data_IF_666364174550
#
_entry.id   IF_666364174550
#
_cell.length_a   1.000
_cell.length_b   1.000
_cell.length_c   1.000
_cell.angle_alpha   90.00
_cell.angle_beta   90.00
_cell.angle_gamma   90.00
#
_symmetry.space_group_name_H-M   'P 1'
#
loop_
_entity.id
_entity.type
_entity.pdbx_description
1 polymer ?
#
# COMPACT_ATOMS: atom_id res chain seq x y z
N UNK A 1 17.75 16.50 -7.66
CA UNK A 1 16.89 16.75 -8.75
C UNK A 1 15.41 16.71 -8.68
N UNK A 2 14.43 18.03 -9.32
CA UNK A 2 13.47 18.58 -8.89
C UNK A 2 12.05 17.29 -9.04
N UNK A 3 11.47 16.81 -7.67
CA UNK A 3 10.92 15.90 -7.93
C UNK A 3 9.38 16.45 -8.58
N UNK A 4 8.88 16.03 -9.78
CA UNK A 4 7.63 16.07 -10.26
C UNK A 4 6.38 15.43 -9.53
N UNK A 5 5.60 16.04 -8.78
CA UNK A 5 3.79 15.56 -7.97
C UNK A 5 3.44 15.35 -9.77
N UNK A 6 3.51 14.13 -10.02
CA UNK A 6 2.67 13.85 -11.41
C UNK A 6 0.91 13.46 -10.42
N UNK A 7 -0.17 13.34 -11.05
CA UNK A 7 -1.30 12.91 -10.86
C UNK A 7 -1.67 11.38 -11.46
N UNK A 8 -2.42 10.74 -10.50
CA UNK A 8 -2.51 9.20 -11.16
C UNK A 8 -3.73 9.61 -12.06
N UNK A 9 -3.76 9.17 -13.24
CA UNK A 9 -5.01 8.63 -14.13
C UNK A 9 -6.55 7.82 -13.07
N UNK A 10 -6.37 7.03 -12.42
CA UNK A 10 -7.31 6.54 -12.37
C UNK A 10 -8.38 7.38 -11.03
N UNK A 11 -7.58 8.66 -10.35
CA UNK A 11 -8.39 9.34 -9.62
C UNK A 11 -8.86 10.91 -10.58
N UNK A 12 -8.61 10.86 -11.52
CA UNK A 12 -9.38 12.13 -12.64
C UNK A 12 -10.80 11.21 -12.86
N UNK A 13 -11.72 12.67 -12.48
CA UNK A 13 -13.06 12.59 -12.58
C UNK A 13 -13.77 12.58 -14.29
N UNK A 14 -12.70 12.60 -15.27
CA UNK A 14 -12.79 12.77 -16.33
C UNK A 14 -12.46 11.43 -17.29
N UNK A 15 -11.37 9.95 -16.51
CA UNK A 15 -11.38 9.08 -17.06
C UNK A 15 -12.88 7.59 -16.72
N UNK A 16 -13.51 7.47 -17.79
CA UNK A 16 -14.22 6.26 -17.99
C UNK A 16 -14.27 5.27 -16.53
N UNK A 17 -15.76 5.02 -15.53
CA UNK A 17 -15.28 4.36 -14.90
C UNK A 17 -14.57 2.74 -14.91
N UNK A 18 -15.03 2.25 -16.10
CA UNK A 18 -14.87 0.94 -16.53
C UNK A 18 -13.05 1.00 -16.63
N UNK A 19 -12.49 1.80 -16.87
CA UNK A 19 -10.82 2.28 -17.27
C UNK A 19 -10.58 2.59 -15.80
N UNK A 20 -11.35 3.04 -15.23
CA UNK A 20 -10.59 3.31 -13.65
C UNK A 20 -10.44 2.21 -13.11
N UNK A 21 -11.82 1.33 -13.19
CA UNK A 21 -12.01 -0.18 -12.49
C UNK A 21 -10.12 -1.10 -12.87
N UNK A 22 -10.27 -0.91 -14.14
CA UNK A 22 -9.38 -1.82 -14.95
C UNK A 22 -7.91 -1.65 -14.26
N UNK A 23 -7.97 -0.25 -14.36
CA UNK A 23 -6.59 0.39 -14.05
C UNK A 23 -6.28 -0.37 -12.48
N UNK A 24 -7.06 -0.17 -11.29
CA UNK A 24 -7.00 -0.57 -10.64
C UNK A 24 -6.77 -1.71 -10.26
N UNK A 25 -7.33 -2.76 -10.67
CA UNK A 25 -7.33 -4.58 -10.84
C UNK A 25 -5.97 -4.39 -11.33
N UNK A 26 -5.34 -3.83 -12.63
CA UNK A 26 -4.18 -4.74 -13.20
C UNK A 26 -3.19 -3.86 -11.93
N UNK A 27 -2.82 -2.89 -11.70
CA UNK A 27 -2.39 -1.97 -11.17
C UNK A 27 -1.94 -3.24 -9.41
N UNK A 28 -3.44 -3.88 -8.98
CA UNK A 28 -3.34 -4.35 -7.86
C UNK A 28 -2.89 -5.87 -8.21
N UNK A 29 -2.44 -6.21 -9.32
CA UNK A 29 -2.32 -7.74 -9.90
C UNK A 29 -0.85 -7.11 -9.74
N UNK A 30 -0.17 -6.32 -10.50
CA UNK A 30 1.53 -6.04 -11.08
C UNK A 30 2.22 -5.74 -9.67
N UNK A 31 1.36 -4.71 -8.42
CA UNK A 31 2.13 -4.57 -7.14
C UNK A 31 2.29 -5.81 -6.67
N UNK A 32 1.29 -6.85 -6.29
CA UNK A 32 1.55 -8.40 -5.76
C UNK A 32 2.50 -8.97 -6.62
N UNK A 33 2.60 -9.46 -7.42
CA UNK A 33 3.58 -10.06 -8.10
C UNK A 33 4.94 -9.24 -7.68
N UNK A 34 5.21 -7.56 -7.96
CA UNK A 34 6.30 -7.10 -7.02
C UNK A 34 6.65 -6.96 -5.94
N UNK A 35 5.99 -7.27 -5.08
CA UNK A 35 6.35 -7.28 -3.70
C UNK A 35 6.30 -8.67 -2.97
N UNK A 36 6.00 -9.68 -4.00
CA UNK A 36 5.99 -11.09 -3.62
C UNK A 36 7.50 -11.77 -3.08
N UNK A 37 8.77 -11.04 -3.87
CA UNK A 37 9.85 -11.14 -2.62
C UNK A 37 10.18 -10.65 -1.29
N UNK A 38 9.22 -9.73 -1.15
CA UNK A 38 8.99 -9.50 0.24
C UNK A 38 8.37 -10.11 1.19
N UNK A 39 7.65 -11.50 0.47
CA UNK A 39 6.72 -12.23 1.83
C UNK A 39 7.49 -12.77 2.98
N UNK A 40 8.77 -13.28 2.49
CA UNK A 40 9.16 -13.70 3.72
C UNK A 40 10.15 -12.61 5.01
N UNK A 41 10.36 -11.28 4.90
CA UNK A 41 11.04 -10.30 5.94
C UNK A 41 9.78 -9.92 5.94
N UNK A 42 8.62 -10.07 5.19
CA UNK A 42 7.15 -9.71 6.27
C UNK A 42 6.94 -10.63 7.16
N UNK A 43 7.22 -11.76 6.88
CA UNK A 43 6.65 -13.45 7.67
C UNK A 43 7.72 -13.12 9.03
N UNK A 44 9.06 -12.56 8.77
CA UNK A 44 9.97 -12.28 9.88
C UNK A 44 9.28 -11.09 11.17
N UNK A 45 9.29 -10.02 10.08
CA UNK A 45 8.77 -9.39 11.00
C UNK A 45 7.36 -9.06 12.25
N UNK A 46 6.50 -9.78 10.83
CA UNK A 46 5.26 -10.58 11.99
C UNK A 46 5.65 -11.42 12.65
N UNK A 47 6.56 -11.54 12.83
CA UNK A 47 7.25 -13.12 13.91
C UNK A 47 7.58 -12.22 14.97
N UNK A 48 8.56 -11.27 14.74
CA UNK A 48 9.20 -10.64 16.02
C UNK A 48 8.81 -9.76 16.35
N UNK A 49 7.67 -9.03 16.00
CA UNK A 49 6.93 -8.11 16.82
C UNK A 49 5.62 -9.30 17.28
N UNK A 50 5.79 -10.33 17.55
CA UNK A 50 4.30 -11.11 17.54
C UNK A 50 2.83 -10.61 17.07
N UNK A 51 2.95 -10.27 16.03
CA UNK A 51 1.90 -9.39 15.11
C UNK A 51 0.66 -10.18 15.32
N UNK A 52 -0.61 -10.15 15.77
CA UNK A 52 -1.46 -10.93 15.72
C UNK A 52 -2.57 -9.98 14.79
N UNK A 53 -2.78 -9.06 14.45
CA UNK A 53 -3.55 -7.57 13.66
C UNK A 53 -2.62 -6.28 13.53
N UNK A 54 -2.64 -6.59 12.35
CA UNK A 54 -1.81 -5.12 11.81
C UNK A 54 -3.20 -4.45 10.81
N UNK A 55 -2.82 -2.96 10.55
CA UNK A 55 -3.35 -2.23 9.67
C UNK A 55 -2.38 -1.57 8.32
N UNK A 56 -3.21 -1.79 7.40
CA UNK A 56 -2.53 -1.30 5.84
C UNK A 56 -2.85 -0.16 5.71
N UNK A 57 -2.17 1.11 5.83
CA UNK A 57 -2.50 2.25 5.15
C UNK A 57 -2.81 2.59 3.96
N UNK A 58 -3.40 3.27 3.72
CA UNK A 58 -3.95 4.02 1.91
C UNK A 58 -4.14 2.51 1.60
N UNK A 59 -4.74 1.61 1.60
CA UNK A 59 -4.81 0.07 1.55
C UNK A 59 -5.42 0.24 -0.37
N UNK A 60 -5.86 0.91 -0.89
CA UNK A 60 -6.74 1.35 -2.43
C UNK A 60 -7.62 0.34 -2.23
N UNK A 61 -7.61 -0.71 -3.17
CA UNK A 61 -7.75 -1.75 -3.73
C UNK A 61 -8.14 -3.15 -3.12
N UNK A 62 -7.37 -2.81 -1.95
CA UNK A 62 -6.88 -4.09 -0.97
C UNK A 62 -5.56 -4.57 -0.79
N UNK A 63 -4.42 -3.62 -1.59
CA UNK A 63 -2.83 -3.68 -1.45
C UNK A 63 -2.25 -5.27 -2.13
N UNK A 64 -1.22 -5.69 -2.27
CA UNK A 64 -0.88 -7.35 -2.25
C UNK A 64 -1.31 -8.18 -0.89
N UNK A 65 -2.35 -8.06 -0.47
CA UNK A 65 -2.62 -9.00 0.88
C UNK A 65 -2.84 -10.02 0.83
N UNK A 66 -4.32 -10.01 -0.48
CA UNK A 66 -4.81 -11.11 -0.58
C UNK A 66 -3.66 -12.55 -1.32
N UNK A 67 -2.74 -12.53 -2.07
CA UNK A 67 -1.64 -13.48 -2.33
C UNK A 67 -0.68 -13.73 -0.94
N UNK A 68 -0.29 -12.57 -0.41
CA UNK A 68 -0.05 -12.19 0.99
C UNK A 68 -0.43 -13.20 1.67
N UNK A 69 -1.78 -13.24 1.93
CA UNK A 69 -2.10 -13.58 3.33
C UNK A 69 -2.32 -15.42 3.15
N UNK A 70 -2.33 -15.88 1.49
CA UNK A 70 -2.62 -17.24 1.04
C UNK A 70 -0.95 -17.94 1.43
N UNK A 71 0.15 -16.88 1.02
CA UNK A 71 1.15 -17.39 1.17
C UNK A 71 1.78 -17.62 2.57
N UNK A 72 1.56 -16.57 3.51
CA UNK A 72 1.94 -16.50 5.06
C UNK A 72 1.09 -17.66 6.23
N UNK A 73 -0.03 -17.68 5.48
CA UNK A 73 -0.47 -19.12 5.70
C UNK A 73 -0.13 -20.50 5.46
N UNK A 74 -0.09 -20.50 4.45
CA UNK A 74 1.62 -21.74 4.06
C UNK A 74 2.49 -21.53 4.94
N UNK A 75 2.96 -20.99 5.42
CA UNK A 75 4.35 -20.48 6.13
C UNK A 75 3.85 -21.04 8.05
N UNK A 76 2.52 -20.85 8.41
CA UNK A 76 1.93 -21.13 9.52
C UNK A 76 2.04 -19.85 10.49
N UNK A 77 1.65 -18.61 10.08
CA UNK A 77 1.68 -17.08 10.34
C UNK A 77 0.26 -16.92 10.55
N UNK A 78 -0.18 -16.70 11.44
CA UNK A 78 -1.26 -16.46 11.65
C UNK A 78 -1.58 -15.17 12.03
N UNK A 79 -2.59 -14.56 11.37
CA UNK A 79 -2.44 -12.39 11.83
C UNK A 79 -3.66 -11.98 10.65
N UNK A 80 -4.26 -11.25 11.35
CA UNK A 80 -5.32 -10.45 10.48
C UNK A 80 -5.03 -8.86 9.69
N UNK A 81 -5.26 -8.78 8.99
CA UNK A 81 -5.29 -7.44 8.47
C UNK A 81 -5.95 -6.60 7.91
N UNK A 82 -6.17 -5.51 8.47
CA UNK A 82 -7.55 -4.29 8.63
C UNK A 82 -6.90 -3.37 7.46
N UNK A 83 -7.71 -3.09 6.36
CA UNK A 83 -7.71 -1.77 5.51
C UNK A 83 -7.94 -0.68 5.88
N UNK A 84 -7.42 0.35 5.44
CA UNK A 84 -7.96 1.98 5.83
C UNK A 84 -7.50 2.46 4.59
N UNK A 85 -8.11 3.52 4.50
CA UNK A 85 -8.10 4.27 3.95
C UNK A 85 -8.78 6.11 3.78
N UNK A 86 -8.44 6.60 2.97
CA UNK A 86 -9.00 8.25 2.89
C UNK A 86 -10.30 8.46 2.78
N UNK A 87 -10.69 7.64 2.19
CA UNK A 87 -12.08 7.08 1.48
C UNK A 87 -11.93 5.86 1.96
N UNK A 88 -13.04 5.47 3.15
CA UNK A 88 -13.12 3.90 3.57
C UNK A 88 -14.20 3.39 2.59
N UNK A 89 -14.38 1.89 2.38
CA UNK A 89 -15.36 0.86 1.65
C UNK A 89 -15.98 0.80 2.93
N UNK A 90 -17.15 0.60 2.41
CA UNK A 90 -18.20 -0.06 3.36
C UNK A 90 -18.27 -1.84 3.17
N UNK A 91 -17.00 -2.28 3.71
CA UNK A 91 -16.56 -3.83 3.30
C UNK A 91 -16.22 -4.16 4.74
N UNK A 92 -16.54 -5.78 4.99
CA UNK A 92 -15.77 -6.22 5.59
C UNK A 92 -14.07 -6.42 6.12
N UNK A 93 -13.61 -5.72 7.07
CA UNK A 93 -11.92 -5.79 7.20
C UNK A 93 -11.63 -4.78 6.85
N UNK A 94 -12.19 -3.62 6.38
CA UNK A 94 -11.97 -2.20 6.61
C UNK A 94 -12.32 -1.16 7.63
N UNK A 95 -11.12 -0.39 7.93
CA UNK A 95 -11.39 0.54 8.94
C UNK A 95 -13.10 1.46 8.33
N UNK A 96 -13.76 1.75 9.47
CA UNK A 96 -14.92 2.35 9.20
C UNK A 96 -15.06 4.40 8.69
N UNK A 97 -13.56 4.54 9.76
CA UNK A 97 -13.40 6.47 9.81
C UNK A 97 -12.09 6.24 8.59
N UNK A 98 -12.30 7.55 7.93
CA UNK A 98 -11.39 8.05 7.30
C UNK A 98 -9.77 7.84 7.82
N UNK A 99 -8.82 7.18 7.16
CA UNK A 99 -7.34 7.35 7.85
C UNK A 99 -6.83 8.01 6.80
N UNK A 100 -6.38 9.50 7.74
CA UNK A 100 -5.11 10.26 6.68
C UNK A 100 -3.64 10.04 7.34
N UNK A 101 -2.90 9.97 6.67
CA UNK A 101 -1.64 9.38 6.72
C UNK A 101 -0.40 10.21 6.77
N UNK A 102 -1.35 11.58 7.05
CA UNK A 102 -0.35 12.91 7.87
C UNK A 102 -1.09 13.45 9.38
N UNK A 103 -2.09 12.34 9.50
CA UNK A 103 -2.29 12.75 11.08
C UNK A 103 -2.60 11.66 11.59
N UNK A 104 -1.39 11.27 12.46
CA UNK A 104 -1.27 10.12 13.04
C UNK A 104 -3.18 10.01 14.25
N UNK A 105 -3.36 11.02 14.69
CA UNK A 105 -4.51 10.59 15.65
C UNK A 105 -5.62 10.18 14.73
N UNK A 106 -5.71 9.88 13.67
CA UNK A 106 -6.76 8.77 12.49
C UNK A 106 -6.41 7.67 12.76
N UNK A 107 -4.71 7.15 12.96
CA UNK A 107 -4.23 6.12 12.53
C UNK A 107 -4.66 5.20 13.50
N UNK A 108 -5.28 3.54 13.32
CA UNK A 108 -6.14 2.45 14.15
C UNK A 108 -4.71 2.04 14.66
N UNK A 109 -5.17 1.65 15.98
CA UNK A 109 -3.40 0.89 17.05
C UNK A 109 -3.32 -0.24 16.55
N UNK A 110 -1.80 -0.17 16.70
CA UNK A 110 -1.08 -1.41 16.57
C UNK A 110 -0.05 -1.22 15.40
N UNK A 111 0.24 -2.01 14.88
CA UNK A 111 1.84 -2.34 14.04
C UNK A 111 0.96 -1.74 12.29
N UNK A 112 1.30 -1.33 11.76
CA UNK A 112 1.45 -0.77 10.33
C UNK A 112 2.06 -0.93 9.47
N UNK A 113 1.27 -1.16 7.92
CA UNK A 113 1.92 -1.16 6.73
C UNK A 113 1.53 -0.20 5.59
N UNK A 114 2.45 -0.22 5.06
CA UNK A 114 2.02 0.98 3.70
C UNK A 114 2.87 0.35 2.70
N UNK A 115 2.23 0.11 1.26
CA UNK A 115 2.52 -0.48 0.23
C UNK A 115 1.87 0.68 -1.32
N UNK A 116 3.06 0.64 -1.89
CA UNK A 116 2.45 1.57 -3.03
C UNK A 116 2.12 3.24 -2.89
N UNK A 117 2.65 3.61 -1.36
CA UNK A 117 1.62 4.95 -0.80
C UNK A 117 2.85 6.19 -0.30
N UNK A 118 4.08 5.57 -0.55
CA UNK A 118 4.58 7.33 -0.34
C UNK A 118 4.85 8.36 -1.38
N UNK A 119 4.93 7.66 -2.65
CA UNK A 119 4.73 8.36 -4.32
C UNK A 119 3.72 9.51 -4.34
N UNK A 120 2.73 9.20 -3.18
CA UNK A 120 1.51 10.75 -3.10
C UNK A 120 2.07 11.59 -2.67
N UNK A 121 2.86 11.24 -1.50
CA UNK A 121 3.82 11.99 -0.60
C UNK A 121 4.95 13.32 -1.00
N UNK A 122 5.17 14.54 -0.44
CA UNK A 122 6.29 15.29 -0.94
C UNK A 122 7.40 14.97 0.02
N UNK A 123 8.58 15.29 -0.46
CA UNK A 123 9.79 14.74 0.72
C UNK A 123 9.45 15.05 1.92
N UNK A 124 8.92 16.23 2.45
CA UNK A 124 8.64 16.94 3.30
C UNK A 124 7.58 15.97 4.08
N UNK A 125 6.31 15.63 3.20
CA UNK A 125 5.06 14.87 4.15
C UNK A 125 5.73 13.35 4.11
N UNK A 126 6.93 12.84 3.51
CA UNK A 126 7.17 11.38 4.03
C UNK A 126 8.15 11.95 5.05
N UNK A 127 8.83 12.71 5.67
CA UNK A 127 9.83 13.03 6.56
C UNK A 127 9.00 12.90 7.90
N UNK A 128 7.55 13.97 7.53
CA UNK A 128 6.83 13.80 8.80
C UNK A 128 5.92 13.11 9.16
N UNK A 129 5.80 11.89 7.88
CA UNK A 129 4.93 10.88 8.29
C UNK A 129 5.98 9.65 8.72
N UNK A 130 7.05 9.41 8.52
CA UNK A 130 7.99 8.59 9.61
C UNK A 130 8.57 9.64 11.11
N UNK A 131 8.63 10.52 11.17
CA UNK A 131 8.69 11.38 12.52
C UNK A 131 7.39 11.05 13.06
N UNK A 132 6.66 10.97 12.66
CA UNK A 132 4.89 10.49 13.22
C UNK A 132 4.63 9.27 13.58
N UNK A 133 5.42 8.27 12.70
CA UNK A 133 5.39 7.05 13.46
C UNK A 133 6.39 6.81 14.21
N UNK A 134 7.58 7.22 14.14
CA UNK A 134 8.57 6.84 15.34
C UNK A 134 8.43 7.51 16.85
N UNK A 135 7.87 8.73 16.65
CA UNK A 135 6.99 9.51 17.85
C UNK A 135 6.21 8.61 19.12
N UNK A 136 5.33 7.76 17.49
CA UNK A 136 4.29 6.76 18.68
C UNK A 136 5.02 5.43 18.72
N UNK A 137 6.32 4.93 18.34
CA UNK A 137 7.00 3.73 18.70
C UNK A 137 6.16 2.50 17.83
N UNK A 138 5.64 3.07 16.53
CA UNK A 138 4.70 1.80 16.10
C UNK A 138 5.26 0.76 15.25
N UNK A 139 5.64 -0.82 15.38
CA UNK A 139 6.03 -0.87 14.07
C UNK A 139 5.60 -1.03 12.70
N UNK A 140 6.21 -0.78 11.90
CA UNK A 140 6.24 0.21 10.58
C UNK A 140 6.36 -1.30 9.01
N UNK A 141 6.46 -1.55 8.64
CA UNK A 141 6.42 -2.21 7.30
C UNK A 141 6.08 -1.17 6.36
N UNK A 142 7.04 -0.63 5.52
CA UNK A 142 6.78 0.00 4.18
C UNK A 142 7.59 -0.61 2.72
N UNK A 143 7.04 -0.56 1.47
CA UNK A 143 7.01 -1.01 0.80
C UNK A 143 6.54 -0.15 -0.44
N UNK A 144 8.09 0.41 -1.51
CA UNK A 144 7.57 1.01 -2.52
C UNK A 144 8.47 0.73 -3.98
N UNK A 145 8.18 0.17 -5.00
CA UNK A 145 8.56 -0.01 -5.86
C UNK A 145 8.67 1.18 -6.61
N UNK A 146 8.31 2.20 -6.67
CA UNK A 146 7.84 3.72 -7.63
C UNK A 146 9.04 4.22 -7.74
N UNK A 147 10.07 3.97 -8.47
CA UNK A 147 11.06 4.57 -9.32
C UNK A 147 11.26 5.19 -10.20
N UNK A 148 11.45 6.88 -10.13
CA UNK A 148 11.67 7.37 -11.43
C UNK A 148 12.64 7.49 -12.32
N UNK A 149 12.84 5.91 -12.44
CA UNK A 149 13.55 5.69 -13.81
C UNK A 149 13.23 5.74 -14.94
N UNK A 150 13.79 5.91 -15.61
CA UNK A 150 12.87 6.37 -17.76
C UNK A 150 12.84 4.37 -17.74
N UNK A 151 13.16 3.61 -17.74
CA UNK A 151 13.11 2.27 -17.87
C UNK A 151 11.57 1.55 -17.14
N UNK A 152 11.66 2.60 -15.79
CA UNK A 152 10.23 1.61 -15.07
C UNK A 152 9.38 2.42 -15.46
N UNK A 153 9.17 3.50 -15.79
CA UNK A 153 8.14 4.45 -16.82
C UNK A 153 7.39 4.25 -17.77
N UNK A 154 8.56 3.59 -18.43
CA UNK A 154 8.23 2.92 -19.68
C UNK A 154 7.72 1.90 -19.82
N UNK A 155 8.16 0.82 -18.79
CA UNK A 155 7.43 -0.31 -17.83
C UNK A 155 6.10 -0.70 -17.60
N UNK A 156 6.00 0.71 -16.96
CA UNK A 156 4.36 1.11 -16.83
C UNK A 156 3.59 1.72 -17.60
N UNK A 157 4.27 2.10 -18.44
CA UNK A 157 3.35 2.65 -20.01
C UNK A 157 2.83 1.82 -20.54
N UNK A 158 3.46 0.22 -20.89
CA UNK A 158 3.58 -0.49 -21.42
C UNK A 158 2.95 -2.03 -21.15
N UNK A 159 3.01 -1.69 -19.45
CA UNK A 159 2.03 -2.30 -18.83
C UNK A 159 0.92 -2.93 -19.64
N UNK A 160 -0.27 -2.04 -19.63
CA UNK A 160 -1.18 -2.72 -20.30
C UNK A 160 -1.51 -3.67 -21.49
N UNK A 161 -0.13 -3.80 -22.24
CA UNK A 161 -0.31 -4.83 -23.28
C UNK A 161 0.61 -5.60 -22.76
N UNK A 162 2.00 -5.92 -21.69
CA UNK A 162 2.32 -6.75 -21.70
C UNK A 162 1.93 -7.73 -20.27
N UNK A 163 0.86 -7.33 -20.04
CA UNK A 163 -0.35 -8.52 -19.34
C UNK A 163 -0.92 -9.25 -20.02
N UNK A 164 -1.01 -10.46 -20.41
CA UNK A 164 -1.88 -11.26 -21.23
C UNK A 164 -1.98 -12.76 -20.68
#
# INVERSE_FOLDING_TARGET
MRRWHLFEFGDQWWVPRFLRNYLHELLQYQTTLIYEPLVPFLAEWIQDHQITQLTDLASGAGGPWEMFLDKLHMQQVGFEVKYSDLRPKSEKGWHPEPVDILKPETWPEGPLTLFTGLHHLSPLKVQAFFESVAQQERPLFVAEFTERNPRVILGMLLSPILVW
#
